data_IF_243780580510
#
_entry.id   IF_243780580510
#
_cell.length_a   1.000
_cell.length_b   1.000
_cell.length_c   1.000
_cell.angle_alpha   90.00
_cell.angle_beta   90.00
_cell.angle_gamma   90.00
#
_symmetry.space_group_name_H-M   'P 1'
#
loop_
_entity.id
_entity.type
_entity.pdbx_description
1 polymer ?
#
# COMPACT_ATOMS: atom_id res chain seq x y z
N UNK A 1 5.25 -13.38 -5.18
CA UNK A 1 5.34 -12.12 -5.46
C UNK A 1 3.97 -11.34 -5.07
N UNK A 2 4.25 -10.19 -3.86
CA UNK A 2 2.87 -9.80 -3.56
C UNK A 2 2.77 -7.99 -4.28
N UNK A 3 1.83 -7.66 -4.39
CA UNK A 3 0.99 -6.63 -5.19
C UNK A 3 0.02 -5.75 -4.47
N UNK A 4 -0.18 -4.53 -4.68
CA UNK A 4 -1.13 -3.26 -4.58
C UNK A 4 -1.56 -2.67 -5.17
N UNK A 5 -2.30 -2.26 -5.65
CA UNK A 5 -1.97 -1.37 -6.20
C UNK A 5 -2.89 -0.13 -5.98
N UNK A 6 -3.27 1.02 -5.40
CA UNK A 6 -3.49 2.27 -5.15
C UNK A 6 -4.80 2.44 -5.81
N UNK A 7 -5.09 1.85 -7.09
CA UNK A 7 -6.78 2.58 -7.36
C UNK A 7 -7.32 0.94 -7.05
N UNK A 8 -7.14 0.31 -6.40
CA UNK A 8 -7.91 -1.09 -5.62
C UNK A 8 -7.70 -0.46 -4.14
N UNK A 9 -6.73 -0.16 -3.36
CA UNK A 9 -6.98 0.68 -2.33
C UNK A 9 -7.89 2.10 -2.10
N UNK A 10 -8.61 2.55 -3.19
CA UNK A 10 -9.59 3.57 -3.10
C UNK A 10 -8.66 4.88 -3.81
N UNK A 11 -7.70 4.80 -4.03
CA UNK A 11 -7.00 6.27 -4.20
C UNK A 11 -7.18 6.25 -6.11
N UNK A 12 -8.29 6.54 -6.64
CA UNK A 12 -8.53 6.22 -7.70
C UNK A 12 -7.72 7.47 -9.24
N UNK A 13 -6.83 8.33 -8.59
CA UNK A 13 -6.32 8.88 -9.22
C UNK A 13 -4.99 8.69 -9.56
N UNK A 14 -4.83 7.21 -9.24
CA UNK A 14 -3.42 7.30 -8.79
C UNK A 14 -2.91 5.50 -9.14
N UNK A 15 -1.76 5.64 -10.47
CA UNK A 15 -1.50 4.20 -11.46
C UNK A 15 -0.02 3.41 -10.32
N UNK A 16 -0.04 4.03 -9.18
CA UNK A 16 1.33 3.02 -8.45
C UNK A 16 0.67 1.88 -7.77
N UNK A 17 2.07 1.04 -8.31
CA UNK A 17 1.71 -0.41 -7.66
C UNK A 17 2.62 -0.79 -6.40
N UNK A 18 2.44 -0.91 -5.44
CA UNK A 18 3.35 -1.21 -4.60
C UNK A 18 3.60 -2.45 -4.57
N UNK A 19 4.71 -2.76 -4.44
CA UNK A 19 5.21 -4.42 -4.69
C UNK A 19 6.62 -4.76 -3.78
N UNK A 20 6.43 -6.01 -3.54
CA UNK A 20 7.28 -6.93 -2.27
C UNK A 20 7.64 -8.55 -2.37
N UNK A 21 8.59 -9.22 -2.00
CA UNK A 21 8.55 -10.62 -2.05
C UNK A 21 7.83 -10.96 -0.67
N UNK A 22 8.23 -9.87 0.52
CA UNK A 22 7.13 -10.22 1.52
C UNK A 22 6.09 -9.42 1.73
N UNK A 23 5.03 -9.51 2.40
CA UNK A 23 4.42 -8.61 3.24
C UNK A 23 4.85 -7.44 4.00
N UNK A 24 5.99 -7.33 4.37
CA UNK A 24 6.99 -5.98 5.37
C UNK A 24 7.30 -5.45 3.96
N UNK A 25 8.04 -6.00 2.94
CA UNK A 25 8.27 -5.30 1.78
C UNK A 25 7.42 -4.32 1.04
N UNK A 26 6.33 -5.17 0.69
CA UNK A 26 5.55 -4.61 0.02
C UNK A 26 4.59 -2.91 0.64
N UNK A 27 4.62 -3.40 2.12
CA UNK A 27 4.04 -1.88 3.17
C UNK A 27 5.09 -0.67 3.25
N UNK A 28 6.57 -1.17 3.22
CA UNK A 28 7.52 -0.69 3.08
C UNK A 28 7.83 0.22 1.93
N UNK A 29 7.20 0.08 0.60
CA UNK A 29 7.27 0.27 -0.61
C UNK A 29 6.03 1.03 -1.24
N UNK A 30 5.12 0.82 -0.48
CA UNK A 30 3.66 1.43 -0.76
C UNK A 30 3.68 2.63 0.56
N UNK A 31 3.98 2.38 1.81
CA UNK A 31 3.92 3.25 3.28
C UNK A 31 5.30 4.81 2.32
N UNK A 32 6.21 4.46 1.47
CA UNK A 32 6.87 5.61 0.87
C UNK A 32 6.30 6.16 0.02
N UNK A 33 5.39 5.50 -1.08
CA UNK A 33 4.56 6.62 -1.81
C UNK A 33 3.57 7.18 -1.28
N UNK A 34 2.82 6.40 -0.37
CA UNK A 34 1.43 7.42 -0.06
C UNK A 34 2.10 8.26 1.07
N UNK A 35 3.37 8.44 2.10
CA UNK A 35 3.52 9.58 2.68
C UNK A 35 4.19 10.73 1.72
N UNK A 36 4.74 10.46 0.13
CA UNK A 36 5.63 11.28 -0.07
C UNK A 36 4.42 11.70 -1.33
N UNK A 37 3.31 10.90 -1.93
CA UNK A 37 2.35 11.38 -3.01
C UNK A 37 1.29 11.94 -2.61
N UNK A 38 1.28 11.26 -1.37
CA UNK A 38 -0.61 11.24 -0.70
C UNK A 38 -0.61 12.19 0.43
N UNK A 39 0.21 12.61 0.81
CA UNK A 39 0.61 13.19 2.25
C UNK A 39 0.47 12.91 3.36
N UNK A 40 0.01 11.97 3.06
CA UNK A 40 -0.22 10.72 4.84
C UNK A 40 0.94 10.89 5.74
N UNK A 41 0.38 11.01 6.80
CA UNK A 41 2.10 10.34 8.13
C UNK A 41 1.69 9.08 8.25
N UNK A 42 3.08 8.64 8.48
CA UNK A 42 3.43 7.85 8.74
C UNK A 42 2.94 6.98 10.04
N UNK A 43 1.99 7.76 11.04
CA UNK A 43 1.34 7.08 12.27
C UNK A 43 -0.10 7.10 11.75
N UNK A 44 -0.98 7.65 10.55
CA UNK A 44 -1.85 7.25 9.81
C UNK A 44 -1.68 5.57 9.63
N UNK A 45 -0.48 5.17 8.61
CA UNK A 45 -0.43 3.61 8.39
C UNK A 45 -0.62 2.84 9.43
N UNK A 46 -1.46 2.96 10.46
CA UNK A 46 -1.21 1.64 11.69
C UNK A 46 -1.51 0.72 11.19
N UNK A 47 -1.52 -0.54 12.45
CA UNK A 47 -1.67 -2.05 12.18
C UNK A 47 -3.33 -2.56 11.70
N UNK A 48 -4.12 -1.46 12.04
CA UNK A 48 -5.26 -1.55 11.61
C UNK A 48 -5.75 -1.00 9.90
N UNK A 49 -5.02 0.12 9.64
CA UNK A 49 -5.28 0.33 8.05
C UNK A 49 -4.69 -0.97 7.41
N UNK A 50 -3.07 -1.29 7.72
CA UNK A 50 -2.60 -2.26 6.80
C UNK A 50 -3.72 -3.51 7.08
N UNK A 51 -4.42 -3.88 7.94
CA UNK A 51 -5.11 -5.54 7.54
C UNK A 51 -6.52 -4.84 7.02
N UNK A 52 -7.22 -3.60 7.02
CA UNK A 52 -8.24 -3.22 6.06
C UNK A 52 -7.78 -3.75 5.04
N UNK A 53 -6.33 -3.32 4.64
CA UNK A 53 -6.34 -3.34 2.90
C UNK A 53 -5.49 -4.29 2.42
N UNK A 54 -5.52 -5.13 3.54
CA UNK A 54 -5.17 -6.66 2.61
C UNK A 54 -5.58 -7.18 2.19
N UNK A 55 -6.84 -7.29 2.03
CA UNK A 55 -8.02 -7.89 0.26
C UNK A 55 -7.78 -7.42 -0.59
N UNK A 56 -6.97 -6.28 -0.59
CA UNK A 56 -6.44 -5.65 -2.32
C UNK A 56 -5.00 -6.01 -2.28
N UNK A 57 -4.25 -7.19 -1.50
CA UNK A 57 -2.77 -7.34 -1.74
C UNK A 57 -3.61 -8.89 -3.16
N UNK A 58 -2.66 -8.66 -4.03
CA UNK A 58 -2.54 -9.83 -4.77
C UNK A 58 -1.06 -10.59 -5.06
N UNK A 59 -1.52 -12.05 -5.29
CA UNK A 59 -0.55 -12.40 -5.39
C UNK A 59 0.11 -13.66 -6.71
N UNK A 60 1.21 -13.10 -7.32
CA UNK A 60 1.34 -13.69 -8.21
C UNK A 60 2.56 -14.99 -8.12
#
# INVERSE_FOLDING_TARGET
MFSLACRDAGVTDCDYVAKGMTEEELWLDGTEHIIKVHGMKAGDITPQFKQSHKQYIKHS
#
